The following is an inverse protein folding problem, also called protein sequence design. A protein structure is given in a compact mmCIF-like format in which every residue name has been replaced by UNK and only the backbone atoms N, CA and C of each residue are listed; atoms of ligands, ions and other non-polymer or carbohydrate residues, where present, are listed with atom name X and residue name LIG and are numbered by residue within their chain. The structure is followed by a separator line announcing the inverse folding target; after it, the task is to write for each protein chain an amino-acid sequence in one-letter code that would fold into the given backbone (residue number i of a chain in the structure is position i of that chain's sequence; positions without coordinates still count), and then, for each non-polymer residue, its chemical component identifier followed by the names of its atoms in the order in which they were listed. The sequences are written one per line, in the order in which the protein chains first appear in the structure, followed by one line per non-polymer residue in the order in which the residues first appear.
data_IF_293879014078
#
_entry.id   IF_293879014078
#
_cell.length_a   1.000
_cell.length_b   1.000
_cell.length_c   1.000
_cell.angle_alpha   90.00
_cell.angle_beta   90.00
_cell.angle_gamma   90.00
#
_symmetry.space_group_name_H-M   'P 1'
#
loop_
_entity.id
_entity.type
_entity.pdbx_description
1 polymer ?
#
# COMPACT_ATOMS: atom_id res chain seq x y z
N UNK A 1 20.46 30.80 5.32
CA UNK A 1 19.77 29.42 4.51
C UNK A 1 18.66 29.70 3.81
N UNK A 2 18.41 29.22 2.54
CA UNK A 2 17.53 29.10 1.82
C UNK A 2 16.81 27.81 2.12
N UNK A 3 15.63 27.99 2.97
CA UNK A 3 14.53 26.70 2.92
C UNK A 3 14.89 25.60 2.25
N UNK A 4 15.19 25.75 0.55
CA UNK A 4 15.25 24.64 -0.08
C UNK A 4 16.83 23.74 0.18
N UNK A 5 17.32 24.95 0.33
CA UNK A 5 19.18 23.89 0.76
C UNK A 5 18.94 23.57 1.89
N UNK A 6 18.14 23.78 2.94
CA UNK A 6 17.78 23.00 3.85
C UNK A 6 17.38 21.65 4.04
N UNK A 7 16.04 21.98 3.53
CA UNK A 7 15.02 20.62 2.89
C UNK A 7 16.03 19.29 2.26
N UNK A 8 16.68 19.83 1.05
CA UNK A 8 17.50 19.09 0.39
C UNK A 8 18.48 18.55 1.10
N UNK A 9 19.02 18.86 2.17
CA UNK A 9 19.85 18.25 3.06
C UNK A 9 19.59 17.62 4.11
N UNK A 10 18.20 17.40 4.22
CA UNK A 10 17.36 16.85 5.10
C UNK A 10 16.87 15.61 4.41
N UNK A 11 16.93 15.78 3.07
CA UNK A 11 16.01 15.23 2.03
C UNK A 11 17.22 13.86 1.69
N UNK A 12 18.27 14.23 1.43
CA UNK A 12 19.55 13.13 1.19
C UNK A 12 19.79 12.53 2.78
N UNK A 13 19.92 12.95 3.96
CA UNK A 13 19.80 12.33 5.09
C UNK A 13 18.80 11.31 5.06
N UNK A 14 17.95 11.46 4.90
CA UNK A 14 16.62 10.72 5.44
C UNK A 14 16.66 9.64 4.21
N UNK A 15 16.87 9.83 2.97
CA UNK A 15 16.92 8.44 1.90
C UNK A 15 18.00 7.79 2.56
N UNK A 16 19.39 8.34 2.99
CA UNK A 16 20.72 7.06 3.13
C UNK A 16 20.14 6.17 4.63
N UNK A 17 19.33 6.88 5.61
CA UNK A 17 19.17 6.56 6.47
C UNK A 17 17.72 5.18 6.73
N UNK A 18 16.81 5.88 5.58
CA UNK A 18 15.39 5.05 5.62
C UNK A 18 15.86 3.52 4.80
N UNK A 19 17.04 4.05 3.64
CA UNK A 19 17.55 2.86 3.34
C UNK A 19 18.22 1.84 3.57
N UNK A 20 19.36 2.46 4.67
CA UNK A 20 20.19 1.59 5.36
C UNK A 20 19.57 0.76 6.89
N UNK A 21 18.21 1.32 7.13
CA UNK A 21 17.90 0.70 8.38
C UNK A 21 17.13 -0.28 8.15
N UNK A 22 16.09 -0.02 7.55
CA UNK A 22 14.46 -0.65 6.81
C UNK A 22 14.49 -1.59 5.29
N UNK A 23 15.34 -1.51 5.10
CA UNK A 23 15.64 -1.72 3.56
C UNK A 23 16.29 -3.57 3.91
N UNK A 24 15.57 -4.60 3.66
CA UNK A 24 15.68 -5.76 4.11
C UNK A 24 16.37 -6.95 2.90
N UNK A 25 15.98 -6.14 1.56
CA UNK A 25 16.50 -7.41 0.60
C UNK A 25 15.60 -7.76 -0.33
N UNK A 26 13.77 -7.44 0.50
CA UNK A 26 12.71 -7.77 -0.66
C UNK A 26 11.91 -7.11 0.04
N UNK A 27 12.11 -6.13 1.24
CA UNK A 27 10.59 -4.71 1.13
C UNK A 27 11.41 -4.00 2.28
N UNK A 28 10.73 -3.14 2.35
CA UNK A 28 10.93 -1.88 3.77
C UNK A 28 10.52 -2.85 5.36
N UNK A 29 11.20 -3.29 5.89
CA UNK A 29 10.30 -3.66 7.08
C UNK A 29 9.21 -2.11 7.81
N UNK A 30 8.58 -2.87 9.01
CA UNK A 30 7.51 -2.04 9.41
C UNK A 30 7.93 -0.58 10.24
N UNK A 31 8.94 -1.08 11.01
CA UNK A 31 10.07 -0.29 11.82
C UNK A 31 11.23 -1.00 12.11
N UNK A 32 12.15 -0.01 12.71
CA UNK A 32 13.52 0.23 13.48
C UNK A 32 13.63 -0.75 14.98
N UNK A 33 12.52 -1.13 15.26
CA UNK A 33 12.45 -1.19 17.16
C UNK A 33 13.00 -2.24 17.79
N UNK A 34 12.95 -3.39 16.51
CA UNK A 34 13.67 -4.95 17.08
C UNK A 34 12.41 -6.00 17.36
N UNK A 35 11.18 -5.42 17.74
CA UNK A 35 10.23 -6.15 18.09
C UNK A 35 9.71 -7.10 17.51
N UNK A 36 9.06 -8.25 17.46
CA UNK A 36 8.36 -9.19 16.78
C UNK A 36 7.87 -8.81 15.45
N UNK A 37 6.85 -7.54 15.50
CA UNK A 37 6.41 -7.27 14.34
C UNK A 37 7.18 -6.20 13.16
N UNK A 38 8.44 -5.82 14.03
CA UNK A 38 9.36 -4.84 12.89
C UNK A 38 9.18 -5.41 11.46
N UNK A 39 9.29 -6.60 11.26
CA UNK A 39 9.43 -7.36 9.92
C UNK A 39 8.35 -7.72 9.29
N UNK A 40 6.87 -7.08 9.87
CA UNK A 40 5.59 -7.12 9.29
C UNK A 40 5.33 -6.17 8.10
N UNK A 41 5.17 -6.99 7.10
CA UNK A 41 5.08 -6.99 5.57
C UNK A 41 3.70 -5.76 5.50
N UNK A 42 3.78 -4.49 5.55
CA UNK A 42 2.95 -3.46 5.77
C UNK A 42 2.53 -3.23 3.99
N UNK A 43 1.15 -3.20 4.09
CA UNK A 43 0.55 -3.30 2.93
C UNK A 43 0.51 -1.48 2.55
N UNK A 44 0.90 -0.93 3.38
CA UNK A 44 1.32 0.61 3.01
C UNK A 44 2.90 1.20 2.99
N UNK A 45 3.45 0.27 2.64
CA UNK A 45 4.99 0.93 3.77
C UNK A 45 5.39 1.59 2.59
N UNK A 46 4.90 1.77 1.57
CA UNK A 46 5.06 3.18 0.60
C UNK A 46 4.51 4.20 -0.01
N UNK A 47 3.57 4.56 1.11
CA UNK A 47 2.75 5.56 1.09
C UNK A 47 3.04 6.90 0.60
N UNK A 48 4.60 7.09 1.60
CA UNK A 48 5.14 7.80 0.39
C UNK A 48 5.39 8.39 -1.23
N UNK A 49 5.93 7.37 -1.59
CA UNK A 49 6.13 6.84 -2.98
C UNK A 49 4.86 7.82 -3.86
N UNK A 50 3.84 6.34 -3.21
CA UNK A 50 2.20 6.84 -3.54
C UNK A 50 1.67 8.49 -3.88
N UNK A 51 1.97 8.71 -3.21
CA UNK A 51 1.73 10.20 -3.04
C UNK A 51 2.78 11.66 -3.74
N UNK A 52 4.17 10.93 -3.39
CA UNK A 52 5.22 11.60 -4.57
C UNK A 52 4.37 11.15 -6.14
N UNK A 53 3.93 10.03 -6.45
CA UNK A 53 3.33 10.14 -7.78
C UNK A 53 2.41 10.57 -8.03
N UNK A 54 1.22 10.77 -7.44
CA UNK A 54 0.02 11.67 -7.06
C UNK A 54 0.33 13.12 -7.56
N UNK A 55 1.13 13.48 -6.96
CA UNK A 55 2.09 14.78 -7.25
C UNK A 55 2.56 15.22 -8.27
N UNK A 56 2.77 13.90 -8.86
CA UNK A 56 3.83 14.47 -10.42
C UNK A 56 5.36 14.51 -10.13
N UNK A 57 5.77 14.51 -9.10
CA UNK A 57 7.02 14.25 -9.16
C UNK A 57 7.75 13.76 -9.73
N UNK A 58 9.11 13.39 -10.31
CA UNK A 58 9.85 12.69 -10.92
C UNK A 58 11.10 12.18 -10.49
N UNK A 59 11.36 12.81 -9.34
CA UNK A 59 12.66 12.99 -8.69
C UNK A 59 12.36 11.58 -8.05
N UNK A 60 13.95 10.82 -8.18
CA UNK A 60 13.60 9.31 -7.67
C UNK A 60 14.16 9.79 -6.22
N UNK A 61 13.01 9.67 -5.66
CA UNK A 61 12.89 9.59 -3.72
C UNK A 61 13.41 7.91 -3.25
N UNK A 62 12.45 7.10 -3.41
CA UNK A 62 12.85 6.16 -2.95
C UNK A 62 13.70 4.79 -4.67
N UNK A 63 14.53 4.21 -4.35
CA UNK A 63 15.25 3.26 -5.87
C UNK A 63 14.15 2.90 -6.25
N UNK A 64 14.11 2.71 -7.77
CA UNK A 64 12.96 2.03 -8.46
C UNK A 64 13.28 0.85 -8.11
N UNK A 65 14.07 -0.14 -8.00
CA UNK A 65 14.24 -1.32 -7.62
C UNK A 65 13.54 -1.76 -6.88
N UNK A 66 13.67 -0.87 -5.63
CA UNK A 66 13.40 -1.36 -4.34
C UNK A 66 11.76 -1.17 -4.20
N UNK A 67 11.15 -0.02 -4.78
CA UNK A 67 9.82 0.13 -5.06
C UNK A 67 8.86 -1.26 -5.68
N UNK A 68 9.75 -2.05 -6.57
CA UNK A 68 9.20 -2.34 -7.49
C UNK A 68 9.02 -4.30 -6.90
N UNK A 69 10.36 -4.40 -5.98
CA UNK A 69 10.31 -5.35 -5.09
C UNK A 69 9.27 -5.65 -3.92
N UNK A 70 9.19 -4.41 -3.03
CA UNK A 70 8.28 -4.03 -2.51
C UNK A 70 6.61 -4.30 -3.05
N UNK A 71 6.53 -3.62 -3.91
CA UNK A 71 5.41 -4.11 -4.52
C UNK A 71 4.79 -5.54 -5.06
N UNK A 72 5.77 -6.00 -5.38
CA UNK A 72 5.60 -7.50 -5.87
C UNK A 72 5.35 -8.20 -4.27
N UNK A 73 6.32 -8.31 -3.45
CA UNK A 73 6.31 -8.82 -1.97
C UNK A 73 4.99 -8.45 -1.24
N UNK A 74 4.49 -7.34 -1.60
CA UNK A 74 3.18 -6.75 -1.09
C UNK A 74 1.53 -7.44 -1.69
N UNK A 75 1.77 -7.66 -2.79
CA UNK A 75 0.88 -8.29 -3.78
C UNK A 75 0.77 -10.04 -3.43
N UNK A 76 2.10 -10.36 -3.68
CA UNK A 76 2.41 -11.52 -3.45
C UNK A 76 1.75 -12.02 -1.87
N UNK A 77 2.26 -11.55 -0.84
CA UNK A 77 1.87 -11.59 0.68
C UNK A 77 0.53 -11.07 1.17
N UNK A 78 0.11 -9.66 1.02
CA UNK A 78 -0.32 -9.17 1.58
C UNK A 78 -2.16 -9.07 0.88
N UNK A 79 -2.01 -9.43 -0.25
CA UNK A 79 -3.02 -9.66 -1.69
C UNK A 79 -3.17 -11.47 -1.66
N UNK A 80 -2.65 -11.81 -2.23
CA UNK A 80 -2.55 -12.96 -2.68
C UNK A 80 -2.93 -14.48 -1.43
N UNK A 81 -1.66 -13.78 -0.60
CA UNK A 81 -1.65 -15.00 0.67
C UNK A 81 -3.01 -14.41 1.54
N UNK A 82 -4.01 -13.67 1.53
CA UNK A 82 -4.88 -13.42 2.36
C UNK A 82 -5.95 -13.56 1.54
N UNK A 83 -6.66 -14.80 2.27
CA UNK A 83 -7.97 -14.86 1.70
C UNK A 83 -7.79 -15.26 0.01
N UNK A 84 -6.69 -15.90 -0.40
CA UNK A 84 -6.87 -15.76 -2.16
C UNK A 84 -6.92 -14.87 -3.03
N UNK A 85 -6.57 -13.92 -2.39
CA UNK A 85 -6.39 -12.59 -2.90
C UNK A 85 -7.78 -12.24 -3.30
N UNK A 86 -8.73 -12.61 -2.81
CA UNK A 86 -10.20 -12.06 -3.27
C UNK A 86 -11.01 -10.73 -2.07
N UNK A 87 -10.02 -10.52 -1.17
CA UNK A 87 -10.36 -9.48 0.03
C UNK A 87 -10.20 -7.75 -0.58
N UNK A 88 -9.01 -7.68 -1.32
CA UNK A 88 -7.83 -6.52 -1.16
C UNK A 88 -6.49 -6.90 0.00
N UNK A 89 -6.18 -5.75 0.60
CA UNK A 89 -3.99 -6.03 0.54
C UNK A 89 -4.64 -5.83 2.51
N UNK A 90 -4.02 -6.92 3.29
CA UNK A 90 -4.30 -6.98 4.36
C UNK A 90 -3.54 -6.00 4.78
N UNK A 91 -3.55 -5.55 6.06
CA UNK A 91 -2.57 -3.99 6.43
C UNK A 91 -1.26 -4.97 6.80
N UNK A 92 -1.25 -5.51 7.97
CA UNK A 92 0.00 -6.35 8.01
C UNK A 92 0.10 -8.21 7.82
N UNK A 93 1.55 -8.44 7.55
CA UNK A 93 1.33 -10.17 7.45
C UNK A 93 3.04 -10.20 7.64
N UNK A 94 2.99 -11.32 8.12
CA UNK A 94 4.36 -11.69 8.65
C UNK A 94 4.80 -12.05 7.23
N UNK A 95 6.22 -12.46 7.47
CA UNK A 95 7.37 -12.75 6.24
C UNK A 95 7.51 -14.56 6.37
N UNK A 96 6.68 -14.93 7.25
CA UNK A 96 6.06 -16.72 7.05
C UNK A 96 5.04 -16.71 6.78
N UNK A 97 4.03 -16.02 5.87
CA UNK A 97 2.98 -15.20 5.40
C UNK A 97 1.30 -15.94 6.58
N UNK A 98 2.17 -15.47 8.00
CA UNK A 98 0.51 -15.65 8.66
C UNK A 98 0.46 -14.30 8.67
N UNK A 99 -0.78 -14.11 8.80
CA UNK A 99 -1.75 -12.54 9.14
C UNK A 99 -0.94 -12.05 10.41
N UNK A 100 -0.27 -10.47 10.23
CA UNK A 100 -0.06 -10.15 11.75
C UNK A 100 -0.65 -9.26 13.19
N UNK A 101 -0.99 -10.51 13.73
CA UNK A 101 -1.42 -10.07 14.91
C UNK A 101 -1.25 -9.15 16.10
N UNK A 102 -0.01 -8.71 15.95
CA UNK A 102 0.55 -7.52 17.03
C UNK A 102 -1.12 -6.53 16.80
N UNK A 103 -2.00 -6.28 16.09
CA UNK A 103 -2.78 -4.70 16.51
C UNK A 103 -4.38 -5.23 15.48
N UNK A 104 -5.29 -5.40 15.87
CA UNK A 104 -6.69 -4.94 15.44
C UNK A 104 -6.46 -4.81 13.96
N UNK A 105 -5.77 -3.60 14.07
CA UNK A 105 -5.41 -2.85 12.36
C UNK A 105 -4.55 -3.83 11.37
N UNK A 106 -3.35 -4.38 12.26
CA UNK A 106 -2.90 -4.94 10.87
C UNK A 106 -3.92 -6.43 10.66
N UNK A 107 -4.76 -7.03 11.19
CA UNK A 107 -5.26 -7.80 10.61
C UNK A 107 -6.42 -7.45 9.78
N UNK A 108 -6.23 -5.81 9.48
CA UNK A 108 -7.77 -5.22 8.70
C UNK A 108 -7.31 -4.98 7.54
N UNK A 109 -8.51 -5.22 6.35
CA UNK A 109 -8.04 -4.86 4.87
C UNK A 109 -8.30 -2.88 5.04
N UNK A 110 -7.71 -2.05 5.20
CA UNK A 110 -8.49 -0.82 4.95
C UNK A 110 -8.54 -0.42 3.10
N UNK A 111 -9.90 -0.23 2.96
CA UNK A 111 -10.50 -0.05 1.74
C UNK A 111 -9.91 0.74 0.87
N UNK A 112 -9.27 2.08 1.89
CA UNK A 112 -8.99 3.41 1.14
C UNK A 112 -7.32 3.04 0.74
N UNK A 113 -6.56 1.74 1.84
CA UNK A 113 -5.41 1.65 1.64
C UNK A 113 -5.19 1.06 0.08
N UNK A 114 -6.16 -0.14 0.20
CA UNK A 114 -5.80 -0.73 -0.50
C UNK A 114 -6.19 -0.22 -2.04
N UNK A 115 -7.36 0.58 -2.44
CA UNK A 115 -7.10 1.58 -3.63
C UNK A 115 -5.59 2.20 -3.67
N UNK A 116 -5.64 2.76 -2.57
CA UNK A 116 -4.28 3.79 -2.71
C UNK A 116 -3.20 2.86 -3.23
N UNK A 117 -2.56 1.40 -2.70
CA UNK A 117 -1.99 0.55 -3.34
C UNK A 117 -1.91 0.33 -4.60
N UNK A 118 -3.08 0.06 -5.34
CA UNK A 118 -3.75 -0.35 -6.08
C UNK A 118 -2.93 1.04 -7.32
N UNK A 119 -3.60 1.63 -7.13
CA UNK A 119 -2.81 3.03 -8.34
C UNK A 119 -1.61 3.10 -7.94
N UNK A 120 -0.46 2.52 -6.73
CA UNK A 120 0.69 3.11 -6.61
C UNK A 120 1.52 1.46 -8.14
N UNK A 121 0.70 0.45 -7.92
CA UNK A 121 0.99 -0.64 -8.49
C UNK A 121 0.57 -0.14 -10.17
N UNK A 122 -0.25 0.55 -10.50
CA UNK A 122 -0.64 0.56 -12.02
C UNK A 122 0.57 1.59 -12.07
N UNK A 123 0.78 2.31 -11.46
CA UNK A 123 1.82 3.47 -11.72
C UNK A 123 3.53 3.33 -12.44
N UNK A 124 3.68 1.71 -11.54
CA UNK A 124 4.79 1.20 -11.62
C UNK A 124 4.56 0.13 -12.97
N UNK A 125 3.63 -0.13 -13.62
CA UNK A 125 3.45 -0.79 -15.12
C UNK A 125 2.74 -2.22 -14.23
N UNK A 126 2.55 -2.35 -12.71
CA UNK A 126 2.20 -3.80 -12.56
C UNK A 126 -0.17 -3.47 -12.42
N UNK A 127 -0.04 -3.79 -13.54
CA UNK A 127 -1.76 -3.01 -14.02
C UNK A 127 -2.73 -4.17 -13.44
N UNK A 128 -2.09 -5.44 -14.04
CA UNK A 128 -2.66 -7.13 -13.85
C UNK A 128 -3.13 -6.75 -12.29
N UNK A 129 -1.74 -6.97 -11.14
CA UNK A 129 -1.82 -6.63 -9.75
C UNK A 129 -2.46 -5.69 -8.95
N UNK A 130 -2.57 -4.28 -9.58
CA UNK A 130 -2.90 -3.03 -9.44
C UNK A 130 -4.22 -3.47 -9.17
N UNK A 131 -4.70 -4.14 -10.31
CA UNK A 131 -6.33 -3.90 -10.89
C UNK A 131 -7.20 -5.23 -9.96
N UNK A 132 -6.56 -6.37 -9.74
CA UNK A 132 -6.59 -7.63 -9.03
C UNK A 132 -6.55 -7.45 -7.36
N UNK A 133 -5.89 -6.52 -6.68
CA UNK A 133 -6.01 -5.50 -5.67
C UNK A 133 -7.49 -4.92 -5.51
N UNK A 134 -7.27 -4.13 -6.10
CA UNK A 134 -9.11 -3.21 -6.33
C UNK A 134 -10.10 -4.23 -5.90
N UNK A 135 -9.91 -4.96 -7.31
CA UNK A 135 -11.15 -5.95 -7.37
C UNK A 135 -11.72 -6.76 -6.11
N UNK A 136 -10.99 -7.02 -5.32
CA UNK A 136 -10.83 -7.49 -4.10
C UNK A 136 -12.11 -6.88 -2.91
N UNK A 137 -11.58 -5.49 -2.70
CA UNK A 137 -12.34 -4.44 -2.05
C UNK A 137 -13.56 -4.54 -2.68
N UNK A 138 -13.54 -4.34 -4.44
CA UNK A 138 -15.40 -3.88 -5.10
C UNK A 138 -16.02 -5.26 -4.76
N UNK A 139 -15.50 -6.64 -5.25
CA UNK A 139 -15.93 -7.67 -4.92
C UNK A 139 -16.68 -8.18 -3.86
N UNK A 140 -15.46 -7.55 -2.64
CA UNK A 140 -16.56 -7.92 -1.49
C UNK A 140 -17.45 -7.03 -0.64
N UNK A 141 -16.92 -5.74 -1.06
CA UNK A 141 -17.91 -4.20 -0.44
C UNK A 141 -19.64 -4.44 -1.50
N UNK A 142 -19.02 -4.92 -2.78
CA UNK A 142 -20.57 -4.80 -3.32
C UNK A 142 -21.19 -5.85 -3.74
N UNK A 143 -20.62 -7.24 -4.05
CA UNK A 143 -21.40 -8.56 -3.91
C UNK A 143 -21.04 -9.71 -2.82
N UNK A 144 -20.50 -9.08 -1.47
CA UNK A 144 -20.35 -10.17 -1.10
C UNK A 144 -21.19 -9.80 0.59
N UNK A 145 -20.37 -8.62 0.48
CA UNK A 145 -21.66 -7.89 2.07
C UNK A 145 -22.20 -6.88 2.62
N UNK A 146 -22.61 -6.44 1.32
CA UNK A 146 -23.88 -5.52 0.98
C UNK A 146 -23.47 -3.90 0.94
N UNK A 147 -22.46 -3.81 1.21
CA UNK A 147 -22.05 -2.51 1.48
C UNK A 147 -22.12 -1.46 0.63
N UNK A 148 -22.52 -1.59 -0.69
CA UNK A 148 -22.71 -0.55 -1.94
C UNK A 148 -23.11 0.66 -0.74
N UNK A 149 -22.53 1.88 -1.48
CA UNK A 149 -22.84 3.33 -0.90
C UNK A 149 -22.52 3.64 0.54
N UNK A 150 -22.34 2.56 0.68
CA UNK A 150 -21.22 2.58 2.34
C UNK A 150 -20.38 1.84 2.74
N UNK A 151 -19.35 2.01 2.18
CA UNK A 151 -18.11 1.38 1.57
C UNK A 151 -17.56 1.65 3.30
N UNK A 152 -16.97 1.03 4.69
CA UNK A 152 -16.23 0.89 5.36
C UNK A 152 -14.49 0.77 5.13
N UNK A 153 -14.50 1.77 5.92
CA UNK A 153 -12.91 1.78 6.31
C UNK A 153 -12.36 0.77 6.23
N UNK A 154 -12.54 -0.47 7.06
CA UNK A 154 -12.21 -1.74 7.40
C UNK A 154 -13.04 -2.89 7.23
N UNK A 155 -12.49 -3.85 6.57
CA UNK A 155 -13.12 -5.30 6.22
C UNK A 155 -12.30 -6.54 6.91
N UNK A 156 -12.88 -7.11 7.48
CA UNK A 156 -12.05 -8.85 8.07
C UNK A 156 -11.89 -9.74 7.27
N UNK A 157 -11.39 -10.95 7.66
CA UNK A 157 -11.79 -12.38 6.98
C UNK A 157 -12.91 -12.49 7.49
N UNK A 158 -13.26 -12.91 8.78
CA UNK A 158 -14.50 -13.22 9.11
C UNK A 158 -16.15 -12.67 9.27
N UNK A 159 -15.92 -11.94 7.89
CA UNK A 159 -17.10 -11.61 7.20
C UNK A 159 -17.86 -10.23 8.06
N UNK A 160 -16.81 -9.13 8.80
CA UNK A 160 -17.18 -8.01 9.50
C UNK A 160 -16.49 -7.19 8.83
N UNK A 161 -16.75 -5.95 9.32
CA UNK A 161 -16.53 -4.47 8.92
C UNK A 161 -16.53 -3.36 9.96
N UNK A 162 -15.67 -2.40 9.94
CA UNK A 162 -15.62 -0.96 11.29
C UNK A 162 -15.79 0.05 10.54
N UNK A 163 -16.45 1.11 10.85
CA UNK A 163 -16.73 2.27 10.18
C UNK A 163 -17.34 2.15 8.89
N UNK A 164 -18.76 2.10 8.37
CA UNK A 164 -19.39 2.15 7.22
C UNK A 164 -19.42 3.72 6.76
N UNK A 165 -19.33 4.03 5.30
CA UNK A 165 -19.88 5.05 5.09
C UNK A 165 -18.17 6.26 5.23
N UNK A 166 -17.53 5.42 5.02
CA UNK A 166 -16.42 6.06 4.94
C UNK A 166 -15.57 7.06 4.08
N UNK A 167 -14.80 7.67 4.46
CA UNK A 167 -14.06 9.27 3.17
C UNK A 167 -12.72 8.19 2.68
N UNK A 168 -12.22 7.40 2.99
CA UNK A 168 -10.93 6.94 3.15
C UNK A 168 -10.94 6.10 1.55
N UNK A 169 -12.16 5.41 1.35
CA UNK A 169 -12.47 4.73 -0.23
C UNK A 169 -12.40 5.81 -1.41
N UNK A 170 -12.83 6.29 -1.11
CA UNK A 170 -12.68 7.81 -2.30
C UNK A 170 -11.22 7.96 -2.55
N UNK A 171 -9.81 7.15 -2.22
CA UNK A 171 -8.74 7.01 -3.06
C UNK A 171 -8.51 6.12 -4.04
N UNK A 172 -9.39 5.38 -4.66
CA UNK A 172 -9.86 4.81 -5.97
C UNK A 172 -9.82 5.54 -6.91
N UNK A 173 -9.99 6.90 -6.98
CA UNK A 173 -9.64 7.84 -7.93
C UNK A 173 -8.47 7.97 -8.26
N UNK A 174 -7.60 7.90 -7.60
CA UNK A 174 -5.90 7.71 -7.77
C UNK A 174 -5.90 6.52 -8.56
N UNK A 175 -6.31 5.33 -8.86
CA UNK A 175 -6.61 4.54 -9.78
C UNK A 175 -6.10 5.32 -11.31
N UNK A 176 -7.49 5.73 -11.53
CA UNK A 176 -7.77 7.16 -12.63
C UNK A 176 -6.56 7.61 -13.23
N UNK A 177 -6.10 8.43 -12.24
CA UNK A 177 -4.99 9.55 -11.90
C UNK A 177 -3.63 8.67 -12.47
N UNK A 178 -3.31 7.52 -12.25
CA UNK A 178 -2.52 6.48 -12.65
C UNK A 178 -2.60 6.13 -14.15
N UNK A 179 -3.45 5.86 -14.21
CA UNK A 179 -3.95 5.95 -15.86
C UNK A 179 -3.72 6.82 -16.79
N UNK A 180 -4.19 7.43 -16.27
CA UNK A 180 -3.99 9.16 -17.35
C UNK A 180 -2.84 9.70 -17.13
N UNK A 181 -1.96 9.49 -16.22
CA UNK A 181 -0.55 10.18 -16.30
C UNK A 181 0.46 8.58 -17.13
N UNK A 182 0.28 6.89 -17.05
CA UNK A 182 1.03 6.14 -18.06
C UNK A 182 0.47 6.74 -19.26
N UNK A 183 -0.26 6.99 -19.92
CA UNK A 183 -0.72 7.26 -21.62
C UNK A 183 0.12 8.46 -21.55
N UNK A 184 0.47 9.60 -20.79
CA UNK A 184 1.58 10.64 -21.10
C UNK A 184 2.75 10.42 -21.29
N UNK A 185 3.32 9.12 -20.86
CA UNK A 185 4.67 9.05 -21.01
C UNK A 185 4.82 7.78 -22.13
N UNK A 186 3.97 6.76 -22.91
CA UNK A 186 4.05 6.10 -24.19
C UNK A 186 3.36 7.38 -25.12
#
# INVERSE_FOLDING_TARGET
EDNSEKYLTILNKAKESYNAILWNGEYYDFDSSGQYHSKSIMADQLCGEWYLKCCGVKEEVFPIDRVRKSLSTIYKMNVQGFNGGTMGAVNGMMPDGNSDTFSVQSEEVWTGVTYALASLMVSYGLREEGFNTAKGVYNTVYNNIGMAYETPEAIYSKNAYRSVGYMRPLSIWSIQYALNNIKKNL
#
